data_IF_646991364441
#
_entry.id   IF_646991364441
#
_cell.length_a   1.000
_cell.length_b   1.000
_cell.length_c   1.000
_cell.angle_alpha   90.00
_cell.angle_beta   90.00
_cell.angle_gamma   90.00
#
_symmetry.space_group_name_H-M   'P 1'
#
loop_
_entity.id
_entity.type
_entity.pdbx_description
1 polymer ?
#
# COMPACT_ATOMS: atom_id res chain seq x y z
N UNK A 1 2.64 7.00 17.44
CA UNK A 1 0.99 7.95 16.54
C UNK A 1 1.05 6.82 15.54
N UNK A 2 -0.25 6.47 15.14
CA UNK A 2 -1.21 5.40 14.19
C UNK A 2 -1.06 6.23 13.69
N UNK A 3 -0.14 5.83 12.08
CA UNK A 3 -0.15 5.99 10.95
C UNK A 3 -1.60 5.57 10.20
N UNK A 4 -2.46 6.07 9.56
CA UNK A 4 -3.53 6.09 8.59
C UNK A 4 -3.10 5.23 7.57
N UNK A 5 -3.78 3.90 7.39
CA UNK A 5 -3.63 3.01 6.26
C UNK A 5 -4.00 4.31 5.14
N UNK A 6 -3.24 4.24 4.40
CA UNK A 6 -3.03 4.80 2.99
C UNK A 6 -4.60 4.42 2.31
N UNK A 7 -5.91 5.10 1.73
CA UNK A 7 -6.64 4.83 1.30
C UNK A 7 -7.03 5.37 -0.45
N UNK A 8 -5.76 6.29 -0.81
CA UNK A 8 -6.24 6.26 -2.13
C UNK A 8 -4.48 6.04 -2.43
N UNK A 9 -4.81 6.07 -4.22
CA UNK A 9 -3.08 5.85 -4.48
C UNK A 9 -2.17 7.09 -4.56
N UNK A 10 -2.49 8.66 -4.20
CA UNK A 10 -1.60 9.18 -3.96
C UNK A 10 -1.23 9.30 -2.11
N UNK A 11 -1.62 8.32 -1.16
CA UNK A 11 -1.47 8.38 0.24
C UNK A 11 -0.34 7.15 -0.14
N UNK A 12 -0.90 6.43 -0.79
CA UNK A 12 -0.14 5.03 -1.08
C UNK A 12 1.54 5.77 -1.27
N UNK A 13 1.53 6.46 -2.45
CA UNK A 13 3.37 6.79 -2.94
C UNK A 13 3.39 7.33 -2.53
N UNK A 14 2.98 8.67 -1.31
CA UNK A 14 3.61 9.46 0.14
C UNK A 14 4.12 8.56 0.73
N UNK A 15 3.85 7.49 0.88
CA UNK A 15 4.40 7.10 2.74
C UNK A 15 5.26 5.95 1.70
N UNK A 16 5.75 6.22 0.50
CA UNK A 16 6.89 5.09 -0.20
C UNK A 16 6.40 3.60 -0.48
N UNK A 17 4.97 4.06 -0.76
CA UNK A 17 4.28 2.27 -1.30
C UNK A 17 3.94 2.26 -2.77
N UNK A 18 3.58 1.13 -2.99
CA UNK A 18 3.44 1.36 -4.67
C UNK A 18 1.79 0.39 -4.87
N UNK A 19 0.95 0.39 -5.13
CA UNK A 19 -0.22 -0.07 -5.71
C UNK A 19 -0.04 -0.98 -6.64
N UNK A 20 -0.54 -2.27 -5.68
CA UNK A 20 -0.34 -3.57 -6.65
C UNK A 20 -2.04 -4.23 -6.61
N UNK A 21 -2.20 -4.82 -7.64
CA UNK A 21 -3.69 -5.20 -8.19
C UNK A 21 -4.47 -6.27 -7.59
N UNK A 22 -3.61 -6.74 -6.80
CA UNK A 22 -4.12 -8.39 -5.92
C UNK A 22 -3.61 -8.35 -4.94
N UNK A 23 -2.03 -8.93 -4.77
CA UNK A 23 -1.50 -8.91 -3.92
C UNK A 23 -0.23 -8.64 -4.02
N UNK A 24 0.90 -8.01 -2.78
CA UNK A 24 2.18 -7.67 -3.09
C UNK A 24 2.98 -8.78 -3.13
N UNK A 25 3.40 -8.93 -4.52
CA UNK A 25 4.53 -10.04 -5.08
C UNK A 25 6.06 -10.60 -4.17
N UNK A 26 6.73 -9.21 -3.58
CA UNK A 26 8.08 -9.31 -3.04
C UNK A 26 7.81 -9.75 -1.64
N UNK A 27 8.53 -10.52 -1.21
CA UNK A 27 8.53 -10.98 0.27
C UNK A 27 9.01 -10.08 1.47
N UNK A 28 9.65 -8.85 0.36
CA UNK A 28 9.90 -7.81 1.77
C UNK A 28 8.73 -7.04 1.88
N UNK A 29 8.04 -7.19 0.84
CA UNK A 29 6.45 -6.49 0.59
C UNK A 29 5.26 -6.14 1.51
N UNK A 30 5.09 -5.18 2.88
CA UNK A 30 3.72 -5.33 2.99
C UNK A 30 2.68 -4.58 2.78
N UNK A 31 1.60 -5.39 2.33
CA UNK A 31 0.14 -4.41 2.44
C UNK A 31 -0.18 -3.98 3.53
N UNK A 32 -0.40 -2.51 3.41
CA UNK A 32 -0.90 -1.52 4.67
C UNK A 32 -1.83 -1.02 4.50
N UNK A 33 -2.47 -0.64 3.26
CA UNK A 33 -3.14 -0.10 3.16
C UNK A 33 -4.11 -0.01 1.66
N UNK A 34 -4.93 0.45 0.98
CA UNK A 34 -5.23 0.26 -0.66
C UNK A 34 -5.22 1.79 -1.38
N UNK A 35 -5.05 1.55 -2.75
CA UNK A 35 -5.28 2.53 -3.31
C UNK A 35 -6.33 2.96 -4.36
N UNK A 36 -7.25 1.43 -4.27
CA UNK A 36 -8.69 1.68 -4.78
C UNK A 36 -9.86 0.56 -4.41
N UNK A 37 -10.33 0.42 -4.35
CA UNK A 37 -11.21 -0.83 -4.18
C UNK A 37 -10.34 -2.27 -4.81
N UNK A 38 -10.21 -2.72 -4.25
CA UNK A 38 -9.25 -3.84 -4.40
C UNK A 38 -8.19 -4.08 -4.99
N UNK A 39 -7.24 -2.77 -4.76
CA UNK A 39 -6.07 -2.74 -5.01
C UNK A 39 -5.26 -2.16 -3.51
N UNK A 40 -4.61 -3.42 -2.99
CA UNK A 40 -3.49 -3.44 -1.76
C UNK A 40 -2.18 -2.13 -2.07
N UNK A 41 -2.41 -1.35 -1.03
CA UNK A 41 -0.73 -0.11 -1.05
C UNK A 41 -0.04 -1.37 -0.44
N UNK A 42 0.87 -1.92 -1.16
CA UNK A 42 2.17 -2.35 -0.99
C UNK A 42 3.63 -1.82 -0.45
N UNK A 43 4.33 -1.53 1.06
CA UNK A 43 5.20 -0.87 0.97
C UNK A 43 6.34 -1.66 1.69
N UNK A 44 7.52 -1.62 0.99
CA UNK A 44 8.93 -2.29 1.72
C UNK A 44 9.06 -2.10 2.93
N UNK A 45 9.37 -3.40 3.80
CA UNK A 45 9.24 -3.13 5.62
C UNK A 45 10.97 -2.75 5.65
#
# INVERSE_FOLDING_TARGET
GFMRAPSNQVQCKQAGGTCSSDHCPLPDTRSFGRCQQGVPCCRAV
#
